data_IF_861128498630
#
_entry.id   IF_861128498630
#
_cell.length_a   1.000
_cell.length_b   1.000
_cell.length_c   1.000
_cell.angle_alpha   90.00
_cell.angle_beta   90.00
_cell.angle_gamma   90.00
#
_symmetry.space_group_name_H-M   'P 1'
#
loop_
_entity.id
_entity.type
_entity.pdbx_description
1 polymer ?
#
# COMPACT_ATOMS: atom_id res chain seq x y z
N UNK A 1 14.10 -12.49 -45.02
CA UNK A 1 12.70 -12.71 -44.27
C UNK A 1 13.52 -12.43 -43.02
N UNK A 2 14.39 -12.49 -42.46
CA UNK A 2 14.95 -11.75 -40.83
C UNK A 2 14.43 -10.61 -40.24
N UNK A 3 14.34 -9.72 -40.75
CA UNK A 3 13.81 -8.27 -40.25
C UNK A 3 12.21 -8.16 -39.74
N UNK A 4 11.70 -9.60 -40.04
CA UNK A 4 10.10 -9.69 -39.92
C UNK A 4 9.87 -10.90 -38.61
N UNK A 5 10.85 -11.37 -38.43
CA UNK A 5 10.92 -12.26 -37.29
C UNK A 5 11.39 -11.65 -36.51
N UNK A 6 12.65 -10.90 -36.61
CA UNK A 6 13.23 -10.10 -35.14
C UNK A 6 12.12 -9.04 -34.58
N UNK A 7 11.35 -8.40 -35.33
CA UNK A 7 9.94 -7.76 -35.36
C UNK A 7 9.28 -8.29 -34.14
N UNK A 8 8.76 -9.40 -34.90
CA UNK A 8 7.56 -9.84 -34.25
C UNK A 8 8.42 -10.97 -32.70
N UNK A 9 9.42 -11.33 -32.65
CA UNK A 9 10.13 -11.36 -32.02
C UNK A 9 10.12 -10.45 -30.56
N UNK A 10 10.66 -9.08 -31.08
CA UNK A 10 10.64 -7.62 -30.24
C UNK A 10 9.06 -6.94 -29.62
N UNK A 11 8.12 -7.54 -30.22
CA UNK A 11 6.65 -7.43 -29.66
C UNK A 11 6.24 -8.25 -29.06
N UNK A 12 6.28 -9.79 -29.12
CA UNK A 12 6.51 -10.47 -28.22
C UNK A 12 6.85 -10.26 -26.99
N UNK A 13 8.64 -9.99 -27.04
CA UNK A 13 8.82 -9.68 -25.69
C UNK A 13 8.57 -8.27 -24.99
N UNK A 14 8.40 -7.50 -25.74
CA UNK A 14 7.86 -6.04 -25.25
C UNK A 14 5.94 -6.28 -24.73
N UNK A 15 5.25 -7.29 -25.24
CA UNK A 15 4.09 -7.48 -24.23
C UNK A 15 4.49 -8.41 -23.02
N UNK A 16 5.52 -9.46 -23.53
CA UNK A 16 5.88 -10.64 -21.89
C UNK A 16 6.03 -9.36 -20.50
N UNK A 17 6.93 -8.47 -20.93
CA UNK A 17 7.47 -7.10 -20.22
C UNK A 17 6.58 -6.73 -19.49
N UNK A 18 5.56 -6.02 -20.64
CA UNK A 18 4.79 -4.90 -19.59
C UNK A 18 3.26 -5.88 -18.87
N UNK A 19 2.82 -7.08 -19.35
CA UNK A 19 2.35 -8.06 -18.63
C UNK A 19 2.77 -8.31 -16.86
N UNK A 20 4.08 -8.43 -16.94
CA UNK A 20 4.60 -8.49 -15.61
C UNK A 20 4.51 -7.49 -14.89
N UNK A 21 5.22 -6.36 -15.55
CA UNK A 21 4.89 -5.24 -14.74
C UNK A 21 3.48 -5.05 -14.41
N UNK A 22 2.21 -5.48 -14.95
CA UNK A 22 1.01 -4.72 -14.76
C UNK A 22 0.56 -5.78 -13.89
N UNK A 23 0.99 -7.36 -13.62
CA UNK A 23 0.67 -8.09 -12.34
C UNK A 23 1.57 -7.35 -10.82
N UNK A 24 2.66 -6.95 -11.05
CA UNK A 24 3.62 -6.31 -10.00
C UNK A 24 2.86 -5.02 -9.41
N UNK A 25 2.12 -4.43 -10.35
CA UNK A 25 1.24 -3.10 -9.95
C UNK A 25 0.15 -3.60 -9.31
N UNK A 26 -1.01 -4.68 -9.69
CA UNK A 26 -1.56 -5.47 -9.55
C UNK A 26 -1.56 -5.45 -7.41
N UNK A 27 -0.64 -6.41 -7.40
CA UNK A 27 -0.49 -7.01 -6.49
C UNK A 27 0.49 -5.81 -4.94
N UNK A 28 1.13 -4.89 -5.94
CA UNK A 28 0.87 -3.69 -4.77
C UNK A 28 -0.38 -2.86 -4.48
N UNK A 29 -1.28 -3.05 -5.53
CA UNK A 29 -2.73 -2.03 -5.01
C UNK A 29 -3.23 -2.64 -4.42
N UNK A 30 -2.83 -4.43 -4.27
CA UNK A 30 -3.70 -5.08 -3.49
C UNK A 30 -3.47 -5.02 -1.74
N UNK A 31 -1.85 -4.64 -2.11
CA UNK A 31 -1.21 -4.62 -0.84
C UNK A 31 -1.34 -3.22 0.19
N UNK A 32 -1.18 -2.41 -0.82
CA UNK A 32 -2.02 -1.25 -0.35
C UNK A 32 -3.48 -1.11 0.14
N UNK A 33 -4.53 -2.08 -0.85
CA UNK A 33 -5.68 -1.63 0.31
C UNK A 33 -5.82 -2.70 1.47
N UNK A 34 -5.11 -3.45 1.74
CA UNK A 34 -4.78 -4.23 2.51
C UNK A 34 -4.17 -3.55 4.14
N UNK A 35 -3.37 -2.32 3.65
CA UNK A 35 -2.87 -1.50 4.93
C UNK A 35 -3.77 -0.50 5.02
N UNK A 36 -4.70 -0.32 3.87
CA UNK A 36 -5.54 1.40 4.33
C UNK A 36 -6.55 0.47 5.59
N UNK A 37 -6.94 -0.87 5.08
CA UNK A 37 -7.82 -0.91 5.94
C UNK A 37 -7.49 -1.57 7.50
N UNK A 38 -6.25 -2.06 7.76
CA UNK A 38 -5.30 -2.13 9.02
C UNK A 38 -5.22 -1.03 9.73
N UNK A 39 -4.90 0.61 8.57
CA UNK A 39 -4.91 1.29 9.60
C UNK A 39 -6.10 1.90 9.91
N UNK A 40 -7.30 1.82 9.39
CA UNK A 40 -8.34 2.40 9.72
C UNK A 40 -8.67 1.35 10.79
N UNK A 41 -8.56 0.45 11.13
CA UNK A 41 -9.14 -0.26 12.34
C UNK A 41 -8.16 -0.24 13.61
N UNK A 42 -6.98 0.01 13.34
CA UNK A 42 -6.31 0.91 13.99
C UNK A 42 -6.56 1.92 14.49
N UNK A 43 -6.61 3.14 13.28
CA UNK A 43 -7.30 4.52 14.38
C UNK A 43 -8.98 4.36 15.16
N UNK A 44 -9.29 3.29 14.26
CA UNK A 44 -11.07 3.11 15.41
C UNK A 44 -10.53 2.54 16.87
N UNK A 45 -9.41 1.76 16.93
CA UNK A 45 -9.15 1.15 18.14
C UNK A 45 -8.48 2.12 19.59
N UNK A 46 -7.94 2.81 18.75
CA UNK A 46 -7.33 3.78 19.49
C UNK A 46 -8.41 5.13 19.86
N UNK A 47 -9.15 5.63 18.95
CA UNK A 47 -10.36 6.48 19.51
C UNK A 47 -11.37 5.70 20.40
N UNK A 48 -11.26 4.39 20.20
CA UNK A 48 -12.51 3.55 21.43
C UNK A 48 -11.67 3.82 22.63
N UNK A 49 -10.14 3.42 22.59
CA UNK A 49 -9.40 3.51 23.73
C UNK A 49 -9.28 5.04 24.45
N UNK A 50 -9.21 5.85 23.52
CA UNK A 50 -9.63 7.30 23.90
C UNK A 50 -10.65 7.73 24.66
N UNK A 51 -12.22 7.16 23.98
CA UNK A 51 -13.53 7.82 24.09
C UNK A 51 -13.10 7.38 25.89
N UNK A 52 -13.08 5.50 25.98
CA UNK A 52 -12.61 5.37 27.54
C UNK A 52 -11.78 5.57 28.39
N UNK A 53 -10.62 6.37 28.10
CA UNK A 53 -10.23 7.27 29.19
C UNK A 53 -10.50 8.24 29.33
N UNK A 54 -11.61 8.89 28.67
CA UNK A 54 -12.29 10.09 29.26
C UNK A 54 -13.43 9.89 30.03
N UNK A 55 -13.63 8.86 29.89
CA UNK A 55 -14.90 8.45 30.40
C UNK A 55 -14.41 7.76 31.77
N UNK A 56 -13.52 7.21 32.03
CA UNK A 56 -12.75 6.45 33.66
C UNK A 56 -11.49 7.49 33.86
N UNK A 57 -11.26 8.29 33.60
CA UNK A 57 -9.63 8.82 33.56
C UNK A 57 -8.62 7.63 33.45
N UNK A 58 -8.48 7.18 32.82
CA UNK A 58 -7.71 5.67 32.63
C UNK A 58 -6.60 6.20 31.94
N UNK A 59 -5.40 6.26 32.35
CA UNK A 59 -4.38 6.70 32.13
C UNK A 59 -3.48 5.45 31.20
N UNK A 60 -3.96 4.39 31.40
CA UNK A 60 -4.01 2.96 30.81
C UNK A 60 -4.27 2.91 29.71
N UNK A 61 -5.39 3.55 29.43
CA UNK A 61 -6.52 3.62 28.41
C UNK A 61 -5.78 5.12 26.92
N UNK A 62 -5.27 5.61 27.67
CA UNK A 62 -4.56 6.93 27.37
C UNK A 62 -3.18 6.34 26.13
N UNK A 63 -2.40 5.25 26.98
CA UNK A 63 -1.17 4.99 26.38
C UNK A 63 -1.51 4.13 25.27
N UNK A 64 -2.43 2.96 25.26
CA UNK A 64 -2.68 2.40 24.33
C UNK A 64 -3.21 2.92 23.23
N UNK A 65 -4.01 3.98 23.35
CA UNK A 65 -4.86 4.79 22.33
C UNK A 65 -3.57 5.44 21.93
N UNK A 66 -2.31 5.93 22.11
CA UNK A 66 -0.76 6.87 21.62
C UNK A 66 -0.39 5.70 20.77
N UNK A 67 -0.21 4.65 21.63
CA UNK A 67 0.38 3.23 21.01
C UNK A 67 0.20 2.85 19.81
N UNK A 68 -1.28 2.78 19.60
CA UNK A 68 -2.02 2.23 18.47
C UNK A 68 -2.02 3.44 17.21
N UNK A 69 -1.52 4.77 17.96
CA UNK A 69 -1.94 5.50 16.72
C UNK A 69 -0.34 5.92 16.41
N UNK A 70 0.43 5.84 17.01
CA UNK A 70 1.82 6.02 16.23
C UNK A 70 1.57 4.44 15.56
N UNK A 71 1.31 3.46 15.45
CA UNK A 71 1.65 1.93 14.93
C UNK A 71 0.77 2.48 13.50
N UNK A 72 -0.85 3.06 13.50
CA UNK A 72 -1.10 3.91 12.51
C UNK A 72 -0.31 4.41 11.35
N UNK A 73 0.39 5.67 12.34
CA UNK A 73 0.80 6.45 11.16
C UNK A 73 2.54 6.02 10.93
N UNK A 74 3.25 4.59 11.26
CA UNK A 74 4.05 4.08 10.98
C UNK A 74 3.46 2.92 9.24
N UNK A 75 2.19 2.81 9.49
CA UNK A 75 1.57 1.89 8.44
C UNK A 75 1.52 3.33 7.30
N UNK A 76 0.74 4.53 7.96
CA UNK A 76 0.69 5.50 6.79
C UNK A 76 1.89 5.43 6.01
N UNK A 77 3.15 5.76 6.80
CA UNK A 77 4.22 6.18 5.94
C UNK A 77 4.78 4.90 5.17
N UNK A 78 4.60 3.31 5.40
CA UNK A 78 4.62 2.67 4.59
C UNK A 78 3.53 2.81 3.20
N UNK A 79 2.43 3.27 3.66
CA UNK A 79 1.64 3.21 2.17
C UNK A 79 1.57 3.85 1.22
N UNK A 80 2.70 5.40 1.74
CA UNK A 80 2.78 6.02 1.23
C UNK A 80 3.79 5.62 0.13
N UNK A 81 5.02 5.11 0.79
CA UNK A 81 6.47 4.42 -0.06
C UNK A 81 5.39 3.54 -1.40
N UNK A 82 4.38 2.61 -0.97
CA UNK A 82 3.79 1.32 -2.08
C UNK A 82 2.99 2.92 -2.49
N UNK A 83 2.79 3.64 -2.92
CA UNK A 83 2.09 4.82 -3.41
C UNK A 83 2.45 4.88 -4.45
N UNK A 84 4.40 5.80 -4.13
CA UNK A 84 4.80 6.08 -4.72
C UNK A 84 5.50 5.00 -5.59
N UNK A 85 5.98 4.08 -5.31
CA UNK A 85 6.51 2.84 -6.11
C UNK A 85 5.30 2.53 -7.38
N UNK A 86 3.92 2.35 -6.81
CA UNK A 86 2.98 2.21 -7.98
C UNK A 86 2.70 3.25 -8.84
N UNK A 87 3.14 4.78 -9.01
CA UNK A 87 2.96 6.05 -9.75
C UNK A 87 4.69 5.38 -10.49
N UNK A 88 5.41 5.29 -9.73
CA UNK A 88 6.79 5.58 -11.00
C UNK A 88 6.97 4.19 -11.68
N UNK A 89 6.11 3.04 -11.15
CA UNK A 89 6.11 1.82 -12.22
C UNK A 89 4.56 2.11 -13.89
N UNK A 90 3.96 2.73 -13.01
CA UNK A 90 2.15 3.22 -13.83
C UNK A 90 3.49 4.54 -15.28
N UNK A 91 4.21 5.28 -14.67
CA UNK A 91 4.82 6.40 -15.34
C UNK A 91 6.10 5.63 -16.02
N UNK A 92 6.71 4.52 -16.00
CA UNK A 92 7.34 3.50 -17.01
C UNK A 92 6.77 2.71 -18.02
N UNK A 93 5.31 2.19 -17.73
CA UNK A 93 4.51 1.66 -18.49
C UNK A 93 3.97 2.42 -19.75
N UNK A 94 3.68 3.84 -19.52
CA UNK A 94 3.13 4.91 -20.12
C UNK A 94 4.34 5.44 -21.04
#
# INVERSE_FOLDING_TARGET
MKYLEDQKLLSSQNRKRKSLTSDEIQELKNKKRCLEKDIKALIRSADEFAEKAEENNDVTSIYKSNSLGRSAKTKEEKLLEITNAIEDLEKKIG
#
